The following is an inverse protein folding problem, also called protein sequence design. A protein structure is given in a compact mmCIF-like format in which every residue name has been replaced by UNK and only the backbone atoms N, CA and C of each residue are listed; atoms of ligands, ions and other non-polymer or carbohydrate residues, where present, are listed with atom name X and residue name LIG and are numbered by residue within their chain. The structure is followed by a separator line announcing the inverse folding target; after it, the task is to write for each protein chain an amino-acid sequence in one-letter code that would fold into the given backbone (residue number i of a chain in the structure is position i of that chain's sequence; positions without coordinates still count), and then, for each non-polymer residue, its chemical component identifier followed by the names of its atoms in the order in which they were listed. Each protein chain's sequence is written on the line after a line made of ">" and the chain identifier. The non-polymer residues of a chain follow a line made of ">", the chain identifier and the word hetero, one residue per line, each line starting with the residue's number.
data_IF_721011944946
#
_entry.id   IF_721011944946
#
_cell.length_a   1.000
_cell.length_b   1.000
_cell.length_c   1.000
_cell.angle_alpha   90.00
_cell.angle_beta   90.00
_cell.angle_gamma   90.00
#
_symmetry.space_group_name_H-M   'P 1'
#
loop_
_entity.id
_entity.type
_entity.pdbx_description
1 polymer ?
#
# COMPACT_ATOMS: atom_id res chain seq x y z
N UNK A 1 28.13 27.04 27.05
CA UNK A 1 28.75 26.59 25.96
C UNK A 1 27.68 27.51 25.44
N UNK A 2 27.87 28.43 24.08
CA UNK A 2 27.38 29.43 23.64
C UNK A 2 26.71 28.49 22.19
N UNK A 3 25.64 29.31 21.57
CA UNK A 3 24.78 28.37 20.45
C UNK A 3 25.54 28.18 18.92
N UNK A 4 26.89 29.64 19.14
CA UNK A 4 27.54 29.42 17.95
C UNK A 4 28.73 27.89 18.52
N UNK A 5 29.30 27.96 19.26
CA UNK A 5 29.97 26.64 20.29
C UNK A 5 29.53 25.31 19.80
N UNK A 6 27.85 25.50 20.49
CA UNK A 6 27.32 23.96 20.35
C UNK A 6 27.15 23.72 18.76
N UNK A 7 26.99 24.62 17.81
CA UNK A 7 26.82 24.72 16.50
C UNK A 7 27.70 23.97 15.77
N UNK A 8 28.69 24.27 15.83
CA UNK A 8 30.31 24.19 15.15
C UNK A 8 30.79 22.81 16.06
N UNK A 9 30.30 21.75 17.31
CA UNK A 9 30.44 21.11 17.79
C UNK A 9 29.75 19.94 17.27
N UNK A 10 28.33 20.05 16.78
CA UNK A 10 27.55 19.23 16.05
C UNK A 10 27.84 18.72 14.76
N UNK A 11 28.25 19.98 14.20
CA UNK A 11 29.01 19.96 12.49
C UNK A 11 30.34 18.91 12.79
N UNK A 12 30.88 19.13 13.59
CA UNK A 12 31.90 18.54 14.04
C UNK A 12 31.92 16.92 14.17
N UNK A 13 30.59 16.39 14.64
CA UNK A 13 30.33 15.11 14.84
C UNK A 13 29.88 14.43 13.71
N UNK A 14 29.68 15.34 12.49
CA UNK A 14 28.80 14.76 11.35
C UNK A 14 27.51 15.30 11.29
N UNK A 15 26.82 16.41 12.42
CA UNK A 15 25.31 16.44 11.97
C UNK A 15 25.21 17.61 11.43
N UNK A 16 23.99 17.90 10.82
CA UNK A 16 23.74 19.07 10.11
C UNK A 16 22.27 19.42 10.12
N UNK A 17 22.17 20.59 10.31
CA UNK A 17 20.20 21.26 10.12
C UNK A 17 20.29 21.31 8.89
N UNK A 18 19.32 20.55 8.07
CA UNK A 18 18.73 20.35 6.93
C UNK A 18 16.79 20.46 6.93
N UNK A 19 16.33 20.43 5.51
CA UNK A 19 15.15 20.30 4.75
C UNK A 19 14.82 18.40 5.48
N UNK A 20 13.88 18.18 6.47
CA UNK A 20 13.57 17.18 6.85
C UNK A 20 12.71 16.32 5.90
N UNK A 21 13.65 15.47 4.78
CA UNK A 21 12.81 14.80 3.79
C UNK A 21 12.41 13.41 3.86
N UNK A 22 12.59 12.99 5.59
CA UNK A 22 12.92 11.70 5.48
C UNK A 22 14.17 10.66 5.14
N UNK A 23 14.79 10.36 5.77
CA UNK A 23 16.00 9.18 5.18
C UNK A 23 15.16 8.25 4.32
N UNK A 24 14.72 8.34 2.93
CA UNK A 24 14.55 7.46 2.24
C UNK A 24 15.34 6.13 1.93
N UNK A 25 15.29 5.12 2.62
CA UNK A 25 16.42 3.94 1.93
C UNK A 25 16.16 3.46 0.63
N UNK A 26 17.33 3.25 0.01
CA UNK A 26 17.25 2.17 -1.36
C UNK A 26 17.80 1.42 -0.96
N UNK A 27 16.36 0.21 -0.91
CA UNK A 27 16.87 -1.17 -0.30
C UNK A 27 16.55 -1.87 -1.87
N UNK A 28 17.36 -2.73 -2.33
CA UNK A 28 17.66 -3.44 -3.60
C UNK A 28 17.27 -4.94 -3.21
N UNK A 29 16.15 -5.74 -3.20
CA UNK A 29 16.08 -6.90 -3.93
C UNK A 29 15.66 -7.31 -5.04
N UNK A 30 16.20 -8.16 -5.47
CA UNK A 30 16.03 -8.70 -6.72
C UNK A 30 14.52 -9.18 -7.57
N UNK A 31 13.97 -9.59 -6.42
CA UNK A 31 12.68 -10.40 -6.45
C UNK A 31 11.15 -8.86 -6.57
N UNK A 32 11.70 -8.03 -5.53
CA UNK A 32 10.96 -6.54 -5.21
C UNK A 32 11.83 -5.74 -7.23
N UNK A 33 13.14 -5.98 -7.04
CA UNK A 33 13.16 -5.56 -8.68
C UNK A 33 12.34 -6.16 -10.01
N UNK A 34 12.47 -7.35 -9.69
CA UNK A 34 11.81 -7.85 -10.80
C UNK A 34 10.30 -7.57 -10.77
N UNK A 35 9.68 -7.67 -9.96
CA UNK A 35 8.03 -7.23 -9.47
C UNK A 35 8.34 -5.91 -10.15
N UNK A 36 9.11 -4.70 -10.17
CA UNK A 36 8.86 -3.69 -10.53
C UNK A 36 9.17 -3.23 -11.88
N UNK A 37 10.33 -4.33 -12.19
CA UNK A 37 9.99 -4.00 -14.03
C UNK A 37 9.02 -4.96 -14.43
N UNK A 38 7.70 -5.41 -13.87
CA UNK A 38 7.07 -6.41 -14.64
C UNK A 38 6.17 -5.59 -14.48
N UNK A 39 5.85 -4.17 -13.66
CA UNK A 39 4.94 -3.56 -13.18
C UNK A 39 4.72 -2.51 -14.40
N UNK A 40 6.04 -2.10 -14.93
CA UNK A 40 6.54 -0.71 -15.58
C UNK A 40 6.07 -1.59 -17.00
N UNK A 41 6.54 -2.96 -17.25
CA UNK A 41 6.35 -3.22 -18.73
C UNK A 41 4.66 -3.16 -19.22
N UNK A 42 4.08 -3.58 -18.12
CA UNK A 42 2.51 -3.46 -18.06
C UNK A 42 1.92 -2.13 -17.80
N UNK A 43 2.35 -1.19 -17.59
CA UNK A 43 2.02 0.53 -17.48
C UNK A 43 2.54 1.12 -18.72
N UNK A 44 3.89 0.38 -19.17
CA UNK A 44 3.95 1.03 -20.96
C UNK A 44 3.47 0.84 -22.11
N UNK A 45 2.62 -0.72 -21.66
CA UNK A 45 1.74 -1.11 -22.51
C UNK A 45 0.49 -0.60 -22.65
N UNK A 46 -0.24 -0.51 -21.36
CA UNK A 46 -1.33 0.23 -21.27
C UNK A 46 -1.52 1.57 -21.75
N UNK A 47 0.15 2.16 -21.82
CA UNK A 47 0.49 3.87 -22.59
C UNK A 47 0.31 3.56 -23.65
N UNK A 48 1.01 2.11 -24.85
CA UNK A 48 1.31 2.69 -26.04
C UNK A 48 -0.30 2.16 -26.52
N UNK A 49 -1.26 1.14 -25.78
CA UNK A 49 -2.55 0.94 -26.02
C UNK A 49 -3.59 2.27 -26.30
N UNK A 50 -3.15 3.14 -25.59
CA UNK A 50 -4.07 4.73 -25.19
C UNK A 50 -4.92 4.04 -24.57
N UNK A 51 -4.67 3.31 -23.37
CA UNK A 51 -5.80 3.60 -21.96
C UNK A 51 -5.35 4.63 -21.00
N UNK A 52 -7.13 4.94 -20.41
CA UNK A 52 -6.86 6.03 -19.63
C UNK A 52 -6.30 5.28 -18.47
N UNK A 53 -5.05 5.85 -17.83
CA UNK A 53 -3.80 5.10 -16.49
C UNK A 53 -5.30 5.63 -15.20
N UNK A 54 -5.97 5.75 -14.25
CA UNK A 54 -6.25 6.02 -13.13
C UNK A 54 -5.52 5.49 -11.90
N UNK A 55 -4.66 6.36 -11.31
CA UNK A 55 -4.05 6.01 -10.38
C UNK A 55 -5.17 6.37 -9.02
N UNK A 56 -4.76 5.03 -7.49
CA UNK A 56 -5.76 5.64 -6.59
C UNK A 56 -4.78 5.11 -5.31
N UNK A 57 -4.70 6.06 -4.64
CA UNK A 57 -4.32 6.16 -3.19
C UNK A 57 -4.68 6.60 -2.04
N UNK A 58 -4.95 6.66 -1.01
CA UNK A 58 -5.38 6.61 0.32
C UNK A 58 -3.73 7.39 1.19
N UNK A 59 -3.79 8.72 1.30
CA UNK A 59 -3.24 9.45 2.26
C UNK A 59 -3.74 10.21 3.42
N UNK A 60 -2.82 10.19 4.37
CA UNK A 60 -2.85 11.11 5.60
C UNK A 60 -3.36 12.69 5.56
N UNK A 61 -4.24 13.19 5.95
CA UNK A 61 -4.01 14.44 6.17
C UNK A 61 -4.15 14.98 7.81
N UNK A 62 -2.63 14.99 8.14
CA UNK A 62 -2.55 15.23 9.29
C UNK A 62 -2.69 17.13 10.14
N UNK A 63 -3.57 16.84 11.19
CA UNK A 63 -3.66 17.91 11.89
C UNK A 63 -3.04 19.05 12.24
N UNK A 64 -1.80 18.78 11.97
CA UNK A 64 -0.66 18.99 12.97
C UNK A 64 0.83 19.20 11.80
N UNK A 65 1.18 20.32 12.23
CA UNK A 65 2.33 20.61 10.88
C UNK A 65 3.88 20.17 11.84
N UNK A 66 4.74 19.42 10.78
CA UNK A 66 5.74 19.26 11.40
C UNK A 66 7.06 20.03 11.09
N UNK A 67 8.20 20.17 12.02
CA UNK A 67 8.96 21.52 11.49
C UNK A 67 9.26 20.59 10.19
N UNK A 68 9.39 21.56 9.56
CA UNK A 68 10.44 21.59 8.01
C UNK A 68 11.58 21.10 8.16
N UNK A 69 12.27 21.52 9.08
CA UNK A 69 13.98 21.58 9.42
C UNK A 69 14.25 20.93 10.54
N UNK A 70 14.85 19.68 10.03
CA UNK A 70 15.65 19.09 11.42
C UNK A 70 17.27 18.37 11.72
N UNK A 71 17.81 18.23 12.85
CA UNK A 71 19.32 18.05 12.62
C UNK A 71 19.01 16.64 11.81
N UNK A 72 19.90 16.12 10.57
CA UNK A 72 20.40 14.90 10.21
C UNK A 72 21.88 14.37 10.29
N UNK A 73 22.14 13.06 10.84
CA UNK A 73 23.31 12.34 10.58
C UNK A 73 23.87 12.10 9.34
N UNK A 74 25.21 12.99 8.72
CA UNK A 74 25.33 12.77 7.63
C UNK A 74 26.67 11.38 7.39
N UNK A 75 26.65 11.03 8.65
CA UNK A 75 28.00 10.05 8.62
C UNK A 75 27.23 8.66 8.10
N UNK A 76 25.50 8.24 8.56
CA UNK A 76 24.87 7.22 7.71
C UNK A 76 24.77 7.12 6.30
N UNK A 77 25.23 6.16 5.49
CA UNK A 77 25.20 6.12 4.11
C UNK A 77 23.56 5.88 3.93
N UNK A 78 23.33 6.26 2.44
CA UNK A 78 22.12 6.19 2.04
C UNK A 78 21.54 4.82 1.75
N UNK A 79 22.48 3.42 1.97
CA UNK A 79 22.67 2.58 1.51
C UNK A 79 22.66 1.77 2.74
N UNK A 80 22.84 2.36 3.50
CA UNK A 80 22.80 1.17 5.25
C UNK A 80 21.90 0.08 5.30
N UNK A 81 22.23 -0.90 5.96
CA UNK A 81 21.38 -1.90 5.77
C UNK A 81 20.31 -1.80 6.55
N UNK A 82 19.33 -2.34 6.91
CA UNK A 82 17.95 -1.76 7.88
C UNK A 82 18.73 -2.31 9.34
N UNK A 83 18.90 -3.16 9.47
CA UNK A 83 19.44 -3.59 11.16
C UNK A 83 20.30 -2.08 11.56
N UNK A 84 21.47 -1.90 10.98
CA UNK A 84 21.84 -0.63 11.31
C UNK A 84 21.14 0.70 11.50
N UNK A 85 20.16 0.68 10.94
CA UNK A 85 19.12 2.11 11.07
C UNK A 85 17.95 1.50 12.54
N UNK A 86 17.94 0.29 12.87
CA UNK A 86 17.35 0.61 14.04
C UNK A 86 18.06 1.16 15.09
N UNK A 87 19.06 1.60 14.67
CA UNK A 87 19.85 2.08 16.07
C UNK A 87 20.11 3.76 15.68
N UNK A 88 19.10 4.26 14.82
CA UNK A 88 19.05 5.59 14.54
C UNK A 88 17.66 6.24 13.97
N UNK A 89 17.62 7.62 15.12
CA UNK A 89 16.06 8.22 14.54
C UNK A 89 16.59 9.68 12.94
N UNK A 90 15.72 8.56 12.47
CA UNK A 90 15.58 9.47 10.79
C UNK A 90 14.90 10.78 11.24
N UNK A 91 14.66 11.68 12.03
CA UNK A 91 13.94 12.41 11.78
C UNK A 91 12.30 12.58 12.32
N UNK A 92 11.70 13.09 12.88
CA UNK A 92 10.20 13.09 12.31
C UNK A 92 9.66 13.81 11.04
N UNK A 93 8.66 13.06 10.20
CA UNK A 93 8.50 13.74 9.62
C UNK A 93 7.09 13.83 9.16
N UNK A 94 6.22 12.88 10.00
CA UNK A 94 4.62 12.94 10.07
C UNK A 94 4.37 13.56 11.88
N UNK A 95 3.33 14.02 11.84
CA UNK A 95 2.72 14.13 13.26
C UNK A 95 2.38 13.06 14.30
N UNK A 96 2.39 13.25 15.45
CA UNK A 96 1.95 12.42 16.41
C UNK A 96 0.95 11.71 16.36
N UNK A 97 -0.25 12.27 15.57
CA UNK A 97 -1.63 12.33 15.32
C UNK A 97 -2.11 12.35 14.01
N UNK A 98 -2.31 10.99 13.51
CA UNK A 98 -3.08 10.84 12.29
C UNK A 98 -4.22 11.33 12.05
N UNK A 99 -4.63 12.21 11.49
CA UNK A 99 -5.91 13.11 11.31
C UNK A 99 -6.93 12.36 10.68
N UNK A 100 -7.17 12.89 9.49
CA UNK A 100 -8.23 12.16 8.50
C UNK A 100 -7.73 11.64 7.36
N UNK A 101 -7.98 10.54 6.64
CA UNK A 101 -7.78 9.64 5.63
C UNK A 101 -8.30 10.24 4.40
N UNK A 102 -7.70 10.57 3.26
CA UNK A 102 -8.49 11.00 1.83
C UNK A 102 -7.87 9.72 0.98
N UNK A 103 -9.14 9.03 -0.05
CA UNK A 103 -9.01 8.48 -0.87
C UNK A 103 -8.66 9.45 -1.95
N UNK A 104 -8.23 9.23 -3.04
CA UNK A 104 -8.84 9.81 -4.66
C UNK A 104 -8.56 9.07 -6.16
N UNK A 105 -9.01 9.72 -6.88
CA UNK A 105 -8.22 9.30 -8.19
C UNK A 105 -7.63 10.25 -9.07
N UNK A 106 -6.70 9.85 -9.58
CA UNK A 106 -5.52 10.82 -10.38
C UNK A 106 -5.82 10.80 -11.64
N UNK A 107 -5.33 11.21 -12.28
CA UNK A 107 -5.12 10.72 -14.21
C UNK A 107 -3.74 11.88 -14.97
N UNK A 108 -3.33 11.21 -15.81
CA UNK A 108 -2.65 12.64 -16.71
C UNK A 108 -3.13 13.72 -16.49
N UNK A 109 -4.30 13.65 -16.62
CA UNK A 109 -4.84 15.28 -16.59
C UNK A 109 -4.95 16.26 -15.45
N UNK A 110 -5.18 15.02 -14.53
CA UNK A 110 -5.06 15.40 -12.87
C UNK A 110 -5.88 14.87 -11.93
N UNK A 111 -6.97 15.80 -11.05
CA UNK A 111 -7.49 14.90 -10.00
C UNK A 111 -9.04 14.18 -10.89
N UNK A 112 -9.62 13.28 -10.74
CA UNK A 112 -11.05 12.70 -11.00
C UNK A 112 -11.93 13.71 -10.42
N UNK A 113 -12.43 14.25 -10.76
CA UNK A 113 -13.49 15.15 -9.97
C UNK A 113 -14.78 14.33 -9.53
N UNK A 114 -15.03 14.95 -8.07
CA UNK A 114 -15.77 13.71 -7.32
C UNK A 114 -15.65 12.53 -7.06
N UNK A 115 -14.15 11.78 -7.02
CA UNK A 115 -13.80 10.70 -6.60
C UNK A 115 -13.21 11.37 -5.55
N UNK A 116 -12.62 12.11 -4.75
CA UNK A 116 -12.39 12.61 -3.40
C UNK A 116 -12.40 11.83 -2.42
N UNK A 117 -13.05 11.25 -1.44
CA UNK A 117 -13.63 10.94 -0.69
C UNK A 117 -12.68 11.01 0.80
N UNK A 118 -13.15 12.02 1.69
CA UNK A 118 -12.79 12.10 3.10
C UNK A 118 -13.31 11.26 4.10
N UNK A 119 -12.08 10.53 4.71
CA UNK A 119 -12.50 9.44 5.82
C UNK A 119 -12.29 10.21 7.15
N UNK A 120 -13.10 10.41 8.15
CA UNK A 120 -12.78 11.04 9.27
C UNK A 120 -12.42 10.05 10.67
N UNK A 121 -11.19 9.58 10.93
CA UNK A 121 -11.23 8.94 12.18
C UNK A 121 -11.47 9.19 13.15
N UNK A 122 -11.92 8.36 14.25
CA UNK A 122 -11.91 8.46 15.92
C UNK A 122 -13.61 9.58 16.48
N UNK A 123 -14.69 9.28 15.56
CA UNK A 123 -15.89 9.25 16.08
C UNK A 123 -16.52 8.46 17.17
N UNK A 124 -15.79 7.11 17.19
CA UNK A 124 -16.24 5.68 17.74
C UNK A 124 -15.06 5.97 19.06
N UNK A 125 -16.01 6.14 20.71
CA UNK A 125 -15.36 5.58 22.00
C UNK A 125 -14.37 5.18 22.38
N UNK A 126 -13.18 5.64 22.96
CA UNK A 126 -11.84 4.54 22.99
C UNK A 126 -11.39 3.58 23.06
N UNK A 127 -12.71 2.44 22.70
CA UNK A 127 -12.47 0.67 23.16
C UNK A 127 -12.21 0.34 22.22
N UNK A 128 -12.62 0.57 20.87
CA UNK A 128 -12.72 -0.48 19.56
C UNK A 128 -10.84 0.30 18.77
N UNK A 129 -10.38 -1.17 18.71
CA UNK A 129 -9.61 -1.20 17.75
C UNK A 129 -9.53 -0.57 16.66
N UNK A 130 -7.97 0.61 16.99
CA UNK A 130 -7.25 1.76 15.86
C UNK A 130 -6.87 1.39 15.14
N UNK A 131 -7.18 0.12 14.07
CA UNK A 131 -7.03 -0.79 12.75
C UNK A 131 -8.68 -0.16 11.99
N UNK A 132 -9.89 0.60 12.24
CA UNK A 132 -10.87 0.73 11.63
C UNK A 132 -11.31 1.56 10.56
N UNK A 133 -10.26 2.26 10.13
CA UNK A 133 -10.86 3.35 9.41
C UNK A 133 -11.20 3.11 8.10
N UNK A 134 -10.02 2.59 7.66
CA UNK A 134 -10.36 2.28 6.56
C UNK A 134 -9.76 0.24 5.90
N UNK A 135 -11.58 -0.27 5.67
CA UNK A 135 -11.36 -1.63 5.49
C UNK A 135 -12.12 -2.25 4.18
N UNK A 136 -11.84 -3.50 3.91
CA UNK A 136 -12.51 -4.13 2.83
C UNK A 136 -13.79 -3.37 2.53
N UNK A 137 -14.90 -3.61 2.96
CA UNK A 137 -15.91 -2.76 2.78
C UNK A 137 -16.33 -1.34 2.49
N UNK A 138 -15.70 -0.58 2.85
CA UNK A 138 -15.98 1.05 2.32
C UNK A 138 -14.93 0.98 1.29
N UNK A 139 -14.03 0.63 1.15
CA UNK A 139 -12.99 0.40 -0.28
C UNK A 139 -13.93 -0.25 -1.15
N UNK A 140 -14.49 -1.79 -0.78
CA UNK A 140 -14.96 -2.08 -2.03
C UNK A 140 -16.28 -1.21 -2.13
N UNK A 141 -16.93 -0.35 -1.50
CA UNK A 141 -18.01 0.80 -1.75
C UNK A 141 -17.53 1.67 -2.99
N UNK A 142 -16.24 2.16 -2.66
CA UNK A 142 -15.66 3.88 -3.29
C UNK A 142 -15.43 3.17 -4.86
N UNK A 143 -15.20 2.13 -5.03
CA UNK A 143 -14.81 2.02 -7.22
C UNK A 143 -16.04 1.78 -6.99
N UNK A 144 -17.20 1.49 -6.74
CA UNK A 144 -18.61 0.94 -6.93
C UNK A 144 -18.86 2.23 -7.45
N UNK A 145 -18.97 3.30 -6.38
CA UNK A 145 -19.49 4.65 -6.37
C UNK A 145 -18.79 5.37 -7.00
N UNK A 146 -18.10 5.72 -7.22
CA UNK A 146 -17.03 6.38 -8.64
C UNK A 146 -16.49 6.02 -9.62
N UNK A 147 -16.60 4.65 -10.04
CA UNK A 147 -16.29 4.24 -11.36
C UNK A 147 -16.53 5.02 -12.82
N UNK A 148 -17.68 5.14 -12.36
CA UNK A 148 -19.03 5.66 -13.89
C UNK A 148 -18.20 7.46 -14.20
N UNK A 149 -17.53 8.07 -12.96
CA UNK A 149 -16.75 9.17 -12.60
C UNK A 149 -15.02 8.99 -14.25
N UNK A 150 -14.64 7.64 -13.48
CA UNK A 150 -13.48 7.18 -13.93
C UNK A 150 -14.07 6.79 -15.52
N UNK A 151 -14.53 6.10 -15.74
CA UNK A 151 -14.96 6.03 -17.36
C UNK A 151 -15.55 7.12 -18.02
N UNK A 152 -16.50 8.13 -17.55
CA UNK A 152 -16.33 9.36 -17.86
C UNK A 152 -15.07 10.12 -18.51
N UNK A 153 -13.81 10.03 -17.58
CA UNK A 153 -12.72 10.36 -17.78
C UNK A 153 -12.27 9.55 -19.10
N UNK A 154 -12.30 8.66 -18.87
CA UNK A 154 -11.64 7.76 -20.20
C UNK A 154 -11.96 7.67 -21.16
N UNK A 155 -13.41 8.46 -21.73
CA UNK A 155 -14.05 8.74 -22.41
C UNK A 155 -14.08 7.55 -24.09
N UNK A 156 -14.28 6.44 -23.41
CA UNK A 156 -14.21 5.38 -24.84
C UNK A 156 -12.99 4.83 -24.26
N UNK A 157 -11.92 5.12 -23.77
CA UNK A 157 -10.88 4.74 -23.90
C UNK A 157 -10.39 3.38 -22.75
N UNK A 158 -10.09 2.31 -22.49
CA UNK A 158 -9.64 0.78 -21.98
C UNK A 158 -9.16 2.06 -20.70
N UNK A 159 -9.88 1.41 -19.53
CA UNK A 159 -9.56 2.29 -18.07
C UNK A 159 -8.81 1.37 -17.78
N UNK A 160 -7.52 1.75 -17.18
CA UNK A 160 -6.77 0.93 -16.25
C UNK A 160 -6.15 1.68 -14.77
N UNK A 161 -6.96 0.66 -13.92
CA UNK A 161 -6.70 1.20 -12.10
C UNK A 161 -5.28 0.77 -12.38
N UNK A 162 -4.23 1.91 -11.26
CA UNK A 162 -3.64 1.71 -10.75
C UNK A 162 -3.62 1.63 -8.94
N UNK A 163 -3.26 0.59 -8.27
CA UNK A 163 -3.52 0.64 -7.02
C UNK A 163 -2.53 0.18 -6.57
N UNK A 164 -2.36 0.27 -5.03
CA UNK A 164 -1.16 -0.61 -4.59
C UNK A 164 -1.77 -1.66 -3.89
N UNK A 165 -0.95 -2.72 -3.38
CA UNK A 165 -1.22 -3.94 -2.54
C UNK A 165 -1.24 -3.83 -1.55
N UNK A 166 -2.26 -3.10 -0.80
CA UNK A 166 -2.73 -3.10 0.73
C UNK A 166 -3.96 -4.06 0.87
N UNK A 167 -3.56 -4.87 2.16
CA UNK A 167 -4.27 -5.89 2.34
C UNK A 167 -5.52 -6.02 1.90
N UNK A 168 -6.17 -4.05 2.64
CA UNK A 168 -7.71 -4.21 2.29
C UNK A 168 -8.44 -4.08 1.01
N UNK A 169 -7.68 -3.63 -0.10
CA UNK A 169 -8.13 -3.51 -1.46
C UNK A 169 -8.14 -4.79 -2.10
N UNK A 170 -7.96 -5.63 -1.84
CA UNK A 170 -8.47 -7.38 -2.15
C UNK A 170 -9.11 -8.04 -1.37
N UNK A 171 -10.27 -8.25 -1.25
CA UNK A 171 -10.80 -8.94 -0.59
C UNK A 171 -11.16 -10.38 -1.10
N UNK A 172 -10.83 -12.00 -0.57
CA UNK A 172 -11.19 -13.02 -0.76
C UNK A 172 -12.51 -13.05 -0.57
N UNK A 173 -13.45 -13.26 -1.44
CA UNK A 173 -15.02 -13.45 -1.20
C UNK A 173 -15.12 -15.22 -0.84
N UNK A 174 -14.06 -16.20 -1.57
CA UNK A 174 -14.48 -17.43 -0.93
C UNK A 174 -13.09 -18.17 -0.79
N UNK A 175 -13.02 -18.05 0.39
CA UNK A 175 -11.78 -18.38 1.01
C UNK A 175 -11.04 -20.46 0.18
N UNK A 176 -10.13 -20.01 -0.57
CA UNK A 176 -9.85 -21.10 -0.95
C UNK A 176 -8.52 -21.96 -0.06
N UNK A 177 -9.57 -23.25 0.15
CA UNK A 177 -8.56 -24.34 0.69
C UNK A 177 -7.25 -24.13 0.56
N UNK A 178 -6.29 -24.40 1.63
CA UNK A 178 -5.15 -24.54 1.67
C UNK A 178 -4.24 -25.73 2.14
N UNK A 179 -3.52 -26.35 1.88
CA UNK A 179 -2.31 -27.77 2.57
C UNK A 179 -2.82 -28.03 4.27
N UNK A 180 -3.22 -26.32 4.92
CA UNK A 180 -3.34 -26.60 6.00
C UNK A 180 -5.06 -27.05 6.59
N UNK A 181 -6.22 -26.86 5.33
CA UNK A 181 -7.25 -27.16 5.38
C UNK A 181 -7.61 -28.19 5.96
N UNK A 182 -8.55 -28.85 6.59
CA UNK A 182 -9.11 -29.71 6.46
C UNK A 182 -9.78 -30.79 6.01
N UNK A 183 -9.72 -31.85 5.46
CA UNK A 183 -9.78 -33.02 3.73
C UNK A 183 -11.03 -32.44 3.54
N UNK A 184 -11.96 -32.17 4.65
CA UNK A 184 -13.43 -32.30 4.71
C UNK A 184 -13.79 -31.06 3.89
N UNK A 185 -13.09 -29.87 4.15
CA UNK A 185 -12.95 -29.07 3.83
C UNK A 185 -12.33 -28.56 2.21
N UNK A 186 -11.93 -29.02 1.87
CA UNK A 186 -11.38 -29.18 0.51
C UNK A 186 -11.98 -29.62 -0.52
N UNK A 187 -12.59 -31.03 -0.26
CA UNK A 187 -14.13 -31.78 -0.78
C UNK A 187 -14.70 -31.32 -0.95
N UNK A 188 -15.75 -30.30 0.01
CA UNK A 188 -16.54 -29.17 -0.27
C UNK A 188 -16.60 -28.24 -0.48
N UNK A 189 -15.07 -27.92 -1.19
CA UNK A 189 -14.52 -26.91 -1.98
C UNK A 189 -14.80 -27.31 -3.48
N UNK A 190 -14.26 -28.57 -3.56
CA UNK A 190 -13.94 -28.88 -5.03
C UNK A 190 -15.27 -29.40 -5.54
N UNK A 191 -16.15 -30.00 -4.72
CA UNK A 191 -18.00 -29.87 -4.75
C UNK A 191 -18.37 -28.65 -5.18
N UNK A 192 -18.06 -27.84 -4.24
CA UNK A 192 -18.68 -26.20 -4.78
C UNK A 192 -18.39 -25.81 -5.99
N UNK A 193 -17.57 -26.21 -6.47
CA UNK A 193 -16.88 -26.13 -7.77
C UNK A 193 -17.71 -26.87 -8.69
N UNK A 194 -18.32 -28.03 -8.62
CA UNK A 194 -18.87 -28.87 -9.29
C UNK A 194 -17.50 -30.22 -10.07
N UNK A 195 -16.44 -30.11 -9.46
CA UNK A 195 -15.48 -31.40 -9.31
C UNK A 195 -16.26 -32.66 -8.74
N UNK A 196 -16.37 -33.69 -9.44
CA UNK A 196 -16.22 -35.11 -8.76
C UNK A 196 -14.76 -35.49 -7.72
N UNK A 197 -15.33 -36.17 -6.61
CA UNK A 197 -13.55 -35.99 -5.58
C UNK A 197 -13.95 -37.33 -5.43
N UNK A 198 -12.80 -38.33 -5.89
CA UNK A 198 -12.85 -39.57 -5.46
C UNK A 198 -12.85 -39.93 -3.71
N UNK A 199 -13.50 -41.10 -3.61
CA UNK A 199 -13.16 -41.26 -2.10
C UNK A 199 -11.74 -41.93 -1.59
N UNK A 200 -11.08 -42.16 -2.57
CA UNK A 200 -9.62 -42.76 -2.26
C UNK A 200 -8.85 -41.47 -2.43
N UNK A 201 -9.12 -40.13 -2.83
CA UNK A 201 -8.23 -39.15 -2.92
C UNK A 201 -7.40 -38.57 -1.80
N UNK A 202 -5.91 -38.60 -1.28
CA UNK A 202 -5.25 -38.26 -0.73
C UNK A 202 -5.69 -36.98 0.03
N UNK A 203 -5.43 -35.95 0.78
CA UNK A 203 -5.00 -34.63 0.83
C UNK A 203 -4.24 -34.12 0.03
N UNK A 204 -3.35 -34.76 0.02
CA UNK A 204 -2.03 -33.95 -1.25
C UNK A 204 -2.87 -34.26 -2.70
N UNK A 205 -3.52 -34.96 -3.34
CA UNK A 205 -4.02 -34.95 -4.12
C UNK A 205 -4.94 -33.75 -4.25
N UNK A 206 -5.81 -33.57 -3.59
CA UNK A 206 -6.62 -32.75 -3.63
C UNK A 206 -6.84 -31.35 -3.44
N UNK A 207 -5.38 -31.28 -2.80
CA UNK A 207 -4.89 -29.92 -2.90
C UNK A 207 -3.95 -29.51 -4.23
N UNK A 208 -3.78 -30.77 -4.62
CA UNK A 208 -2.77 -30.34 -6.05
C UNK A 208 -4.19 -29.96 -7.09
N UNK A 209 -5.37 -30.37 -7.19
CA UNK A 209 -6.33 -30.19 -7.52
C UNK A 209 -6.99 -29.22 -7.62
N UNK A 210 -7.04 -28.11 -6.27
CA UNK A 210 -7.45 -27.07 -5.46
C UNK A 210 -6.04 -25.83 -6.67
N UNK A 211 -4.83 -26.65 -6.67
CA UNK A 211 -3.91 -25.58 -7.05
C UNK A 211 -3.87 -25.41 -8.78
N UNK A 212 -4.74 -26.43 -9.05
CA UNK A 212 -4.70 -26.64 -10.87
C UNK A 212 -5.69 -25.74 -11.34
N UNK A 213 -7.10 -25.16 -10.43
CA UNK A 213 -7.94 -24.17 -10.46
C UNK A 213 -7.65 -22.64 -9.99
N UNK A 214 -6.62 -22.36 -9.92
CA UNK A 214 -6.08 -21.27 -9.19
C UNK A 214 -4.94 -20.69 -10.89
#
# INVERSE_FOLDING_TARGET
>A
MSKTTFYYFLRGLGLSYKINRGHRFIFERADLAQKRAAYLSTIAQARSQGSCLVFIDETWVFDQVTTKRGWEDNTISKFTPASTMEGFSCGKTAAKNKGRRVIGAITQEGVVLGCTKIIVSGRAPVDEDYHHDMNHSMFEEWPREFIHRMQHVAAGRHLALVIDNAPYHSRQLEKIPTKHSTKAAIEDYLLSKGLEVALDSTKADLVEEVTRLE
#
